data_IF_100511327406
#
_entry.id   IF_100511327406
#
_cell.length_a   1.000
_cell.length_b   1.000
_cell.length_c   1.000
_cell.angle_alpha   90.00
_cell.angle_beta   90.00
_cell.angle_gamma   90.00
#
_symmetry.space_group_name_H-M   'P 1'
#
loop_
_entity.id
_entity.type
_entity.pdbx_description
1 polymer ?
#
# COMPACT_ATOMS: atom_id res chain seq x y z
N UNK A 1 16.39 0.49 -11.76
CA UNK A 1 17.02 1.81 -12.18
C UNK A 1 18.35 1.67 -11.95
N UNK A 2 18.89 2.48 -12.32
CA UNK A 2 20.55 2.93 -12.42
C UNK A 2 20.85 3.82 -11.48
N UNK A 3 21.54 3.81 -10.05
CA UNK A 3 22.20 5.24 -9.61
C UNK A 3 23.32 5.93 -10.44
N UNK A 4 23.22 7.17 -10.07
CA UNK A 4 24.28 8.20 -10.03
C UNK A 4 25.99 7.62 -9.72
N UNK A 5 26.59 8.60 -9.59
CA UNK A 5 27.99 8.96 -8.79
C UNK A 5 27.82 8.57 -7.86
N UNK A 6 26.80 9.25 -6.69
CA UNK A 6 26.26 9.43 -5.47
C UNK A 6 25.39 8.23 -4.73
N UNK A 7 25.48 7.98 -3.62
CA UNK A 7 24.16 6.97 -3.04
C UNK A 7 22.95 7.87 -3.04
N UNK A 8 22.13 7.10 -3.18
CA UNK A 8 20.95 7.81 -3.43
C UNK A 8 19.56 6.80 -2.89
N UNK A 9 18.77 8.05 -2.43
CA UNK A 9 16.96 7.08 -2.22
C UNK A 9 16.25 7.12 -3.38
N UNK A 10 16.02 6.17 -3.70
CA UNK A 10 14.64 5.62 -4.47
C UNK A 10 13.09 5.89 -3.89
N UNK A 11 12.44 6.39 -4.37
CA UNK A 11 11.14 6.50 -3.58
C UNK A 11 10.10 6.42 -4.55
N UNK A 12 9.27 5.22 -5.09
CA UNK A 12 8.38 4.44 -5.49
C UNK A 12 7.35 5.38 -4.40
N UNK A 13 5.67 5.69 -5.42
CA UNK A 13 4.65 6.20 -4.60
C UNK A 13 2.99 5.70 -5.09
N UNK A 14 2.09 5.53 -4.26
CA UNK A 14 1.23 5.07 -4.52
C UNK A 14 0.14 5.99 -3.95
N UNK A 15 -0.71 6.64 -4.86
CA UNK A 15 -1.94 7.23 -4.39
C UNK A 15 -3.15 7.12 -4.37
N UNK A 16 -3.84 6.97 -3.27
CA UNK A 16 -5.30 6.48 -3.04
C UNK A 16 -6.16 7.07 -2.11
N UNK A 17 -7.48 7.06 -1.99
CA UNK A 17 -8.27 7.69 -0.87
C UNK A 17 -8.93 6.18 -0.18
N UNK A 18 -8.14 4.80 -0.68
CA UNK A 18 -8.48 3.60 0.57
C UNK A 18 -8.04 4.00 1.42
N UNK A 19 -8.54 3.06 2.26
CA UNK A 19 -7.74 2.96 4.09
C UNK A 19 -6.64 2.24 4.11
N UNK A 20 -5.44 3.03 4.04
CA UNK A 20 -3.86 2.26 4.43
C UNK A 20 -4.00 1.59 5.58
N UNK A 21 -3.38 0.31 5.39
CA UNK A 21 -2.77 -0.40 6.78
C UNK A 21 -1.56 -1.08 6.02
N UNK A 22 -0.39 -0.57 6.94
CA UNK A 22 1.18 -1.30 6.63
C UNK A 22 1.63 -2.26 7.89
N UNK A 23 2.09 -3.50 6.86
CA UNK A 23 2.60 -4.60 7.88
C UNK A 23 4.19 -4.16 7.73
N UNK A 24 5.04 -3.76 8.25
CA UNK A 24 6.13 -3.62 8.18
C UNK A 24 7.23 -5.28 8.35
N UNK A 25 6.51 -6.29 8.91
CA UNK A 25 7.31 -7.19 8.89
C UNK A 25 7.18 -8.17 7.77
N UNK A 26 5.98 -8.07 7.44
CA UNK A 26 6.09 -8.65 5.92
C UNK A 26 6.14 -7.77 4.46
N UNK A 27 6.38 -6.35 4.56
CA UNK A 27 6.29 -5.81 3.90
C UNK A 27 5.00 -5.95 2.68
N UNK A 28 3.84 -5.39 3.42
CA UNK A 28 2.83 -5.74 2.92
C UNK A 28 1.98 -4.25 3.01
N UNK A 29 1.18 -3.70 2.40
CA UNK A 29 0.44 -2.80 2.45
C UNK A 29 -0.91 -2.90 2.10
N UNK A 30 -2.37 -3.01 2.79
CA UNK A 30 -3.32 -3.57 2.65
C UNK A 30 -4.61 -2.21 2.10
N UNK A 31 -4.37 -2.08 1.08
CA UNK A 31 -5.88 -0.82 0.76
C UNK A 31 -7.37 -1.39 0.90
N UNK A 32 -8.08 -0.78 1.79
CA UNK A 32 -9.27 -1.47 1.66
C UNK A 32 -10.18 0.19 1.72
N UNK A 33 -11.51 0.18 0.84
CA UNK A 33 -12.58 0.68 0.42
C UNK A 33 -13.40 0.40 -0.22
N UNK A 34 -14.61 0.65 0.35
CA UNK A 34 -16.26 0.68 0.08
C UNK A 34 -16.48 -1.15 0.13
N UNK A 35 -15.86 -2.03 0.82
CA UNK A 35 -15.41 -3.41 1.30
C UNK A 35 -14.75 -4.15 0.44
N UNK A 36 -14.11 -3.37 -0.09
CA UNK A 36 -13.24 -3.93 -1.55
C UNK A 36 -11.89 -4.03 -0.53
N UNK A 37 -10.82 -4.65 -0.70
CA UNK A 37 -9.46 -4.58 -0.64
C UNK A 37 -8.75 -4.69 -1.77
N UNK A 38 -7.25 -4.18 -2.02
CA UNK A 38 -6.23 -4.51 -2.43
C UNK A 38 -4.83 -4.62 -1.41
N UNK A 39 -3.88 -5.65 -1.67
CA UNK A 39 -2.70 -6.31 -0.77
C UNK A 39 -1.77 -5.71 -2.28
N UNK A 40 -0.77 -4.80 -1.85
CA UNK A 40 0.57 -4.83 -1.97
C UNK A 40 1.52 -5.63 -1.64
N UNK A 41 2.26 -6.16 -1.86
CA UNK A 41 3.58 -6.86 -1.59
C UNK A 41 4.88 -6.17 -2.11
N UNK A 42 5.47 -6.19 -1.40
CA UNK A 42 7.31 -6.20 -1.64
C UNK A 42 8.17 -7.30 -1.81
N UNK A 43 8.58 -7.79 -3.07
CA UNK A 43 9.32 -8.82 -3.44
C UNK A 43 10.54 -9.08 -2.87
N UNK A 44 10.83 -7.15 -3.85
CA UNK A 44 12.69 -7.15 -4.04
C UNK A 44 12.34 -5.80 -3.93
N UNK A 45 13.12 -5.07 -3.05
CA UNK A 45 14.51 -5.78 -2.58
C UNK A 45 13.66 -6.23 -0.95
N UNK A 46 14.33 -6.73 -0.03
CA UNK A 46 14.38 -7.37 0.93
C UNK A 46 14.31 -6.39 2.14
N UNK A 47 14.46 -5.35 1.68
CA UNK A 47 14.53 -3.57 2.77
C UNK A 47 14.75 -3.07 2.20
N UNK A 48 13.41 -2.60 2.41
CA UNK A 48 12.79 -1.33 2.13
C UNK A 48 12.09 -0.53 3.29
N UNK A 49 11.97 0.74 3.47
CA UNK A 49 11.19 1.40 4.02
C UNK A 49 9.49 1.90 3.64
N UNK A 50 8.82 1.75 4.66
CA UNK A 50 7.00 1.90 3.78
C UNK A 50 6.51 2.64 4.97
N UNK A 51 6.29 3.92 4.53
CA UNK A 51 5.07 4.99 5.21
C UNK A 51 4.53 5.34 4.73
N UNK A 52 3.43 6.37 5.06
CA UNK A 52 2.00 6.57 4.40
C UNK A 52 2.31 8.44 4.88
N UNK A 53 1.80 8.66 4.15
CA UNK A 53 1.79 10.87 4.32
C UNK A 53 0.28 11.14 4.02
N UNK A 54 -0.92 11.57 5.08
CA UNK A 54 -2.07 12.30 4.57
C UNK A 54 -1.48 13.55 3.81
N UNK A 55 -2.56 13.69 2.37
CA UNK A 55 -2.00 14.46 0.98
C UNK A 55 -3.42 15.06 0.76
N UNK A 56 -4.24 14.79 1.73
CA UNK A 56 -5.28 15.68 1.51
C UNK A 56 -5.63 17.06 1.44
N UNK A 57 -4.70 17.84 2.17
CA UNK A 57 -4.50 19.41 2.42
C UNK A 57 -3.75 19.82 0.97
N UNK A 58 -4.00 21.28 0.71
CA UNK A 58 -3.75 21.81 -0.52
C UNK A 58 -2.05 21.99 -0.12
N UNK A 59 -1.17 21.95 -0.90
CA UNK A 59 0.35 22.33 -0.31
C UNK A 59 0.62 23.73 -0.91
N UNK A 60 0.31 24.51 -1.58
CA UNK A 60 0.68 25.38 -2.64
C UNK A 60 -1.18 26.40 -1.99
N UNK A 61 -1.22 27.51 -1.94
CA UNK A 61 -2.01 28.31 -2.40
C UNK A 61 -2.86 28.17 -3.37
N UNK A 62 -2.15 27.68 -4.11
CA UNK A 62 -3.41 27.84 -5.46
C UNK A 62 -3.84 26.50 -5.91
N UNK A 63 -3.37 25.47 -5.35
CA UNK A 63 -3.95 23.87 -5.64
C UNK A 63 -5.19 23.78 -4.66
N UNK A 64 -6.14 22.92 -5.69
CA UNK A 64 -7.20 22.63 -4.81
C UNK A 64 -6.95 21.59 -3.96
N UNK A 65 -8.22 21.28 -2.64
CA UNK A 65 -7.60 20.24 -1.47
C UNK A 65 -8.38 18.91 -2.57
N UNK A 66 -7.90 17.52 -1.93
CA UNK A 66 -7.76 16.33 -2.74
C UNK A 66 -8.50 15.53 -1.24
N UNK A 67 -9.69 15.92 -0.80
CA UNK A 67 -10.40 15.03 0.66
C UNK A 67 -10.35 13.56 0.59
N UNK A 68 -9.56 12.69 1.64
CA UNK A 68 -9.51 11.61 1.69
C UNK A 68 -7.95 11.01 1.12
N UNK A 69 -7.38 11.77 0.52
CA UNK A 69 -6.25 11.20 -0.74
C UNK A 69 -5.00 11.16 0.54
N UNK A 70 -4.69 9.70 0.43
CA UNK A 70 -3.24 9.46 1.04
C UNK A 70 -2.05 8.92 -0.40
N UNK A 71 -1.06 8.73 0.06
CA UNK A 71 0.10 8.76 -0.27
C UNK A 71 0.94 7.51 0.40
N UNK A 72 1.23 6.49 -0.32
CA UNK A 72 2.03 5.54 0.29
C UNK A 72 3.53 5.62 -0.56
N UNK A 73 4.41 5.94 -0.02
CA UNK A 73 5.66 5.71 -0.44
C UNK A 73 6.91 4.44 -0.19
N UNK A 74 7.44 3.96 -0.89
CA UNK A 74 8.22 2.52 -0.76
C UNK A 74 9.76 3.27 -1.01
N UNK A 75 10.79 3.59 -0.31
CA UNK A 75 11.58 4.17 0.15
C UNK A 75 12.96 2.79 -0.07
N UNK A 76 13.90 2.78 -0.88
CA UNK A 76 14.71 2.15 -1.18
C UNK A 76 16.16 2.86 -1.38
N UNK A 77 17.12 2.52 -0.41
CA UNK A 77 18.38 3.18 -0.67
C UNK A 77 19.27 2.41 -1.64
N UNK A 78 20.27 3.11 -2.29
CA UNK A 78 20.92 2.34 -3.81
C UNK A 78 22.33 2.95 -3.61
N UNK A 79 22.97 2.51 -3.94
CA UNK A 79 24.64 2.44 -3.72
C UNK A 79 25.12 3.05 -5.03
N UNK A 80 25.85 4.00 -5.35
CA UNK A 80 26.68 4.79 -5.81
C UNK A 80 26.71 4.13 -7.05
N UNK A 81 26.35 4.01 -8.82
CA UNK A 81 26.31 3.36 -9.56
C UNK A 81 25.81 1.72 -9.75
N UNK A 82 24.70 1.60 -8.77
CA UNK A 82 24.95 0.10 -8.87
C UNK A 82 23.06 0.26 -9.68
N UNK A 83 22.96 -1.19 -10.41
CA UNK A 83 21.40 -1.56 -10.70
C UNK A 83 20.63 -1.57 -9.29
N UNK A 84 19.52 -0.97 -9.07
CA UNK A 84 18.45 -1.41 -8.49
C UNK A 84 17.43 -1.83 -9.24
N UNK A 85 16.44 -2.82 -7.98
CA UNK A 85 14.97 -3.16 -9.10
C UNK A 85 13.95 -3.35 -7.32
N UNK A 86 12.80 -2.37 -7.37
CA UNK A 86 11.44 -2.80 -6.85
C UNK A 86 10.99 -3.56 -7.65
N UNK A 87 10.15 -4.68 -7.04
CA UNK A 87 9.17 -5.37 -7.15
C UNK A 87 8.06 -5.38 -6.76
N UNK A 88 6.72 -4.79 -6.69
CA UNK A 88 5.78 -5.00 -5.78
C UNK A 88 4.57 -5.67 -6.88
N UNK A 89 3.84 -6.41 -6.55
CA UNK A 89 2.43 -7.47 -6.69
C UNK A 89 1.36 -6.48 -5.88
N UNK A 90 0.69 -6.46 -7.28
CA UNK A 90 -0.64 -6.10 -6.42
C UNK A 90 -1.93 -7.24 -6.55
N UNK A 91 -2.23 -7.56 -5.51
CA UNK A 91 -3.10 -8.84 -4.87
C UNK A 91 -4.40 -8.32 -4.63
N UNK A 92 -5.81 -8.11 -5.91
CA UNK A 92 -7.06 -7.85 -5.50
C UNK A 92 -7.46 -8.51 -4.14
N UNK A 93 -8.11 -8.10 -3.09
CA UNK A 93 -8.77 -8.94 -2.67
C UNK A 93 -10.08 -9.68 -2.93
N UNK A 94 -10.48 -10.29 -2.30
CA UNK A 94 -12.04 -11.04 -2.59
C UNK A 94 -12.83 -10.44 -2.18
N UNK A 95 -14.30 -9.75 -2.50
CA UNK A 95 -15.10 -9.21 -1.70
C UNK A 95 -15.53 -10.39 -0.73
N UNK A 96 -15.64 -10.23 0.82
CA UNK A 96 -16.20 -11.54 1.26
C UNK A 96 -17.94 -11.46 0.59
N UNK A 97 -18.83 -12.38 -0.04
CA UNK A 97 -19.64 -12.49 -0.53
C UNK A 97 -20.33 -12.49 0.90
N UNK A 98 -21.33 -11.75 0.70
CA UNK A 98 -22.39 -11.77 1.63
C UNK A 98 -23.42 -12.76 1.25
N UNK A 99 -23.32 -14.20 1.81
CA UNK A 99 -23.60 -15.83 1.92
C UNK A 99 -23.09 -16.33 2.42
N UNK A 100 -21.67 -16.05 2.53
CA UNK A 100 -20.86 -17.13 3.70
C UNK A 100 -20.68 -17.36 4.74
N UNK A 101 -21.66 -16.63 5.58
CA UNK A 101 -22.35 -17.12 6.58
C UNK A 101 -22.98 -18.59 6.94
N UNK A 102 -22.28 -19.78 7.07
CA UNK A 102 -23.13 -20.99 7.31
C UNK A 102 -24.48 -20.50 8.29
N UNK A 103 -25.50 -21.21 7.47
CA UNK A 103 -26.56 -20.55 7.74
C UNK A 103 -26.80 -20.93 9.26
N UNK A 104 -27.56 -20.04 10.23
CA UNK A 104 -27.86 -20.63 11.94
C UNK A 104 -28.31 -21.78 11.87
N UNK A 105 -27.60 -22.98 12.46
CA UNK A 105 -28.14 -23.98 12.77
C UNK A 105 -29.18 -23.63 13.86
N UNK A 106 -30.54 -23.77 13.22
CA UNK A 106 -31.67 -23.84 14.00
C UNK A 106 -31.65 -25.34 15.06
N UNK A 107 -31.38 -25.41 15.69
CA UNK A 107 -31.08 -26.22 16.94
C UNK A 107 -32.50 -26.80 17.22
N UNK A 108 -33.02 -28.49 17.06
CA UNK A 108 -34.33 -28.52 17.42
C UNK A 108 -34.73 -28.54 18.70
N UNK A 109 -35.21 -27.67 18.77
CA UNK A 109 -35.68 -27.76 20.84
C UNK A 109 -36.32 -28.77 21.49
N UNK A 110 -35.72 -29.12 22.36
CA UNK A 110 -36.09 -30.31 23.24
C UNK A 110 -37.43 -30.16 23.90
#
# INVERSE_FOLDING_TARGET
WTAGPTPLTVTWQWLTRAKVTVNAADRTILLSQDGETLRLRVLSPAKVRIDTRDVSAPFRSFDEANPGLSRVRIHTDSVAGAPGRLVVIAEPGSVLAVGDLPDPVLDPAP
#
